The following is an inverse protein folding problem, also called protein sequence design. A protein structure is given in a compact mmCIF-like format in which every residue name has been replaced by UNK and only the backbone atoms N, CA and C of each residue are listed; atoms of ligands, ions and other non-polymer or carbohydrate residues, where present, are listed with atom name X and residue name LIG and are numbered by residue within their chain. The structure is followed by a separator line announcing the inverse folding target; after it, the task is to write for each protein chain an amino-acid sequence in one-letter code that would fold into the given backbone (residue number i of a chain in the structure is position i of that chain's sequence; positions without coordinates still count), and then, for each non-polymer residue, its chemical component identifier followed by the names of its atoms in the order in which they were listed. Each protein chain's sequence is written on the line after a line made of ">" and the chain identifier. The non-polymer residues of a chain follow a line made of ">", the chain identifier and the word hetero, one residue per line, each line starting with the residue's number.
data_IF_409578806718
#
_entry.id   IF_409578806718
#
_cell.length_a   1.000
_cell.length_b   1.000
_cell.length_c   1.000
_cell.angle_alpha   90.00
_cell.angle_beta   90.00
_cell.angle_gamma   90.00
#
_symmetry.space_group_name_H-M   'P 1'
#
loop_
_entity.id
_entity.type
_entity.pdbx_description
1 polymer ?
#
# COMPACT_ATOMS: atom_id res chain seq x y z
N UNK A 1 -11.09 -9.67 1.36
CA UNK A 1 -11.96 -9.24 2.05
C UNK A 1 -12.95 -10.67 2.57
N UNK A 2 -13.31 -11.00 3.58
CA UNK A 2 -14.22 -12.30 3.50
C UNK A 2 -14.84 -11.92 4.61
N UNK A 3 -16.35 -11.76 3.85
CA UNK A 3 -17.50 -11.71 4.52
C UNK A 3 -18.19 -10.33 4.26
N UNK A 4 -18.01 -9.71 3.71
CA UNK A 4 -18.71 -8.70 3.16
C UNK A 4 -20.23 -9.08 2.78
N UNK A 5 -21.33 -8.51 2.72
CA UNK A 5 -22.49 -8.89 2.11
C UNK A 5 -22.41 -8.45 1.25
N UNK A 6 -22.21 -7.51 0.07
CA UNK A 6 -21.49 -6.55 -1.12
C UNK A 6 -20.54 -7.44 -1.84
N UNK A 7 -20.23 -7.59 -3.12
CA UNK A 7 -18.87 -7.72 -3.56
C UNK A 7 -18.52 -6.79 -4.04
N UNK A 8 -19.27 -5.30 -4.31
CA UNK A 8 -18.34 -4.04 -4.06
C UNK A 8 -17.45 -3.55 -2.82
N UNK A 9 -16.34 -3.72 -3.41
CA UNK A 9 -15.31 -3.16 -2.05
C UNK A 9 -14.95 -1.55 -2.43
N UNK A 10 -15.28 -1.02 -3.43
CA UNK A 10 -14.77 0.30 -3.72
C UNK A 10 -14.87 1.20 -2.67
N UNK A 11 -15.94 0.98 -1.62
CA UNK A 11 -15.60 2.53 -0.46
C UNK A 11 -15.03 1.83 0.50
N UNK A 12 -14.57 0.84 0.76
CA UNK A 12 -13.26 0.27 1.61
C UNK A 12 -12.09 0.82 1.38
N UNK A 13 -11.72 0.24 -0.03
CA UNK A 13 -10.43 0.68 -0.44
C UNK A 13 -10.56 2.63 -0.81
N UNK A 14 -11.44 3.25 -0.70
CA UNK A 14 -11.91 4.62 -1.09
C UNK A 14 -11.31 5.09 0.54
N UNK A 15 -11.67 4.33 1.52
CA UNK A 15 -11.78 4.43 2.80
C UNK A 15 -10.20 4.37 3.56
N UNK A 16 -9.24 3.32 2.90
CA UNK A 16 -8.33 3.06 3.40
C UNK A 16 -6.84 3.85 2.77
N UNK A 17 -7.17 4.08 1.23
CA UNK A 17 -6.90 4.68 0.45
C UNK A 17 -6.53 6.19 0.99
N UNK A 18 -7.99 7.12 1.39
CA UNK A 18 -7.59 8.32 2.35
C UNK A 18 -6.42 8.41 3.59
N UNK A 19 -6.72 7.15 4.50
CA UNK A 19 -5.71 6.91 5.78
C UNK A 19 -4.65 7.00 5.26
N UNK A 20 -4.27 5.90 4.18
CA UNK A 20 -2.82 5.68 3.81
C UNK A 20 -2.33 7.45 2.97
N UNK A 21 -3.27 8.28 2.77
CA UNK A 21 -2.27 9.80 2.38
C UNK A 21 -2.36 10.85 3.40
N UNK A 22 -3.02 10.29 4.62
CA UNK A 22 -2.95 11.22 5.70
C UNK A 22 -1.70 10.74 6.51
N UNK A 23 -0.72 9.72 6.06
CA UNK A 23 0.44 9.18 6.52
C UNK A 23 1.31 10.61 5.88
N UNK A 24 2.70 10.85 6.53
CA UNK A 24 4.14 11.56 5.49
C UNK A 24 4.39 10.92 4.66
N UNK A 25 4.14 9.26 4.94
CA UNK A 25 4.98 8.64 3.58
C UNK A 25 4.80 9.05 2.48
N UNK A 26 5.60 8.27 1.67
CA UNK A 26 5.28 8.61 -0.08
C UNK A 26 4.42 7.17 -0.26
N UNK A 27 3.43 7.76 -1.07
CA UNK A 27 2.48 6.53 -1.10
C UNK A 27 2.27 6.69 -2.66
N UNK A 28 1.91 5.48 -3.75
CA UNK A 28 1.30 5.42 -5.23
C UNK A 28 0.17 4.79 -5.40
N UNK A 29 -0.88 5.05 -5.67
CA UNK A 29 -2.25 4.29 -5.78
C UNK A 29 -1.83 3.42 -7.50
N UNK A 30 -2.17 2.14 -7.57
CA UNK A 30 -2.87 1.52 -8.74
C UNK A 30 -3.53 0.94 -8.52
N UNK A 31 -3.99 -0.18 -9.94
CA UNK A 31 -4.85 -0.69 -10.13
C UNK A 31 -5.14 -2.01 -9.47
N UNK A 32 -4.11 -2.54 -8.20
CA UNK A 32 -4.17 -3.50 -7.59
C UNK A 32 -3.61 -3.44 -6.02
N UNK A 33 -3.37 -2.34 -5.57
CA UNK A 33 -2.86 -1.66 -4.45
C UNK A 33 -2.43 -0.26 -4.44
N UNK A 34 -1.57 -0.07 -3.24
CA UNK A 34 -0.68 0.98 -2.98
C UNK A 34 0.40 0.29 -2.84
N UNK A 35 1.31 1.40 -3.36
CA UNK A 35 2.92 1.49 -2.80
C UNK A 35 3.01 2.22 -1.47
N UNK A 36 3.97 1.88 -0.83
CA UNK A 36 3.85 2.38 0.16
C UNK A 36 5.93 2.57 0.26
N UNK A 37 6.39 3.76 0.57
CA UNK A 37 7.73 4.26 0.65
C UNK A 37 8.31 4.51 2.12
N UNK A 38 9.30 4.29 2.83
CA UNK A 38 9.97 4.97 3.93
C UNK A 38 10.26 3.73 4.42
N UNK A 39 11.04 4.40 5.79
CA UNK A 39 11.47 3.22 7.10
C UNK A 39 10.94 2.28 7.09
N UNK A 40 11.23 0.63 7.62
CA UNK A 40 10.70 -0.41 7.82
C UNK A 40 9.76 0.05 8.38
N UNK A 41 9.76 0.63 9.82
CA UNK A 41 9.48 0.44 11.00
C UNK A 41 7.70 1.18 10.55
N UNK A 42 7.74 2.55 10.27
CA UNK A 42 6.96 3.53 9.74
C UNK A 42 6.16 2.78 8.75
N UNK A 43 6.43 2.35 7.97
CA UNK A 43 6.21 1.67 6.96
C UNK A 43 4.70 -0.04 7.45
N UNK A 44 5.72 -0.77 7.99
CA UNK A 44 4.41 -1.80 8.78
C UNK A 44 4.18 -1.39 9.77
N UNK A 45 4.03 -0.45 10.65
CA UNK A 45 3.15 0.30 11.38
C UNK A 45 1.58 0.76 10.77
N UNK A 46 2.15 1.47 9.79
CA UNK A 46 0.93 2.35 9.16
C UNK A 46 -0.26 1.00 8.46
N UNK A 47 0.37 -0.09 8.35
CA UNK A 47 -0.03 -1.47 7.92
C UNK A 47 -0.97 -1.96 8.84
N UNK A 48 -0.15 -1.69 10.24
CA UNK A 48 -0.93 -2.38 11.28
C UNK A 48 -2.66 -1.39 11.50
N UNK A 49 -2.06 0.01 11.38
CA UNK A 49 -3.03 0.76 11.71
C UNK A 49 -4.14 0.61 11.04
N UNK A 50 -3.65 0.88 9.54
CA UNK A 50 -5.14 0.16 7.87
C UNK A 50 -5.51 -0.63 8.61
N UNK A 51 -5.19 -1.93 9.02
CA UNK A 51 -6.18 -2.96 9.53
C UNK A 51 -7.15 -2.27 10.77
N UNK A 52 -6.25 -2.22 11.85
CA UNK A 52 -7.04 -1.46 12.71
C UNK A 52 -8.67 -0.83 12.79
N UNK A 53 -8.10 0.66 12.13
CA UNK A 53 -9.15 1.15 11.07
C UNK A 53 -10.42 0.87 10.67
N UNK A 54 -9.73 -0.61 9.57
CA UNK A 54 -10.77 -1.73 8.93
C UNK A 54 -12.06 -2.02 10.07
N UNK A 55 -11.41 -2.50 11.00
CA UNK A 55 -12.02 -3.12 12.00
C UNK A 55 -12.77 -2.17 12.73
N UNK A 56 -12.17 -0.97 13.43
CA UNK A 56 -13.29 0.51 13.59
C UNK A 56 -14.33 0.42 12.39
N UNK A 57 -14.47 0.45 11.57
CA UNK A 57 -15.34 0.53 10.33
C UNK A 57 -16.26 -0.50 10.27
N UNK A 58 -15.85 -1.88 11.02
CA UNK A 58 -16.84 -2.60 11.29
C UNK A 58 -16.30 -3.56 10.39
N UNK A 59 -15.59 -3.63 9.50
CA UNK A 59 -15.06 -5.29 8.78
C UNK A 59 -14.34 -6.06 9.80
N UNK A 60 -14.72 -6.95 10.02
CA UNK A 60 -14.72 -7.87 11.22
C UNK A 60 -13.00 -8.91 10.55
N UNK A 61 -12.76 -8.76 9.33
CA UNK A 61 -11.72 -9.74 8.80
C UNK A 61 -11.18 -9.28 7.37
N UNK A 62 -10.11 -8.82 7.99
CA UNK A 62 -9.38 -8.01 6.37
C UNK A 62 -8.12 -9.02 6.24
N UNK A 63 -8.17 -9.04 4.80
CA UNK A 63 -6.69 -9.67 4.53
C UNK A 63 -5.66 -8.86 3.51
N UNK A 64 -5.09 -8.94 3.58
CA UNK A 64 -3.53 -8.09 2.90
C UNK A 64 -2.34 -8.77 2.24
N UNK A 65 -2.68 -8.82 1.08
CA UNK A 65 -1.08 -9.23 0.08
C UNK A 65 -0.39 -8.27 0.25
N UNK A 66 0.93 -8.69 1.11
CA UNK A 66 2.15 -7.34 1.10
C UNK A 66 3.90 -8.51 0.30
N UNK A 67 4.06 -7.57 -1.11
CA UNK A 67 5.04 -7.43 -1.52
C UNK A 67 5.91 -6.40 -1.00
N UNK A 68 6.70 -6.79 -0.12
CA UNK A 68 8.23 -5.91 0.64
C UNK A 68 9.35 -6.30 0.26
N UNK A 69 10.20 -5.66 -0.01
CA UNK A 69 11.59 -5.78 0.37
C UNK A 69 12.43 -4.29 0.58
N UNK A 70 13.69 -4.75 1.27
CA UNK A 70 14.96 -3.73 1.59
C UNK A 70 16.30 -4.02 0.71
N UNK A 71 17.05 -3.00 0.43
CA UNK A 71 17.91 -3.32 0.31
C UNK A 71 19.48 -2.15 0.74
N UNK A 72 20.37 -2.64 0.83
CA UNK A 72 21.51 -1.77 1.60
C UNK A 72 22.67 -0.78 0.81
N UNK A 73 22.93 -1.22 -0.13
CA UNK A 73 23.38 -1.19 -1.50
C UNK A 73 23.32 0.45 -2.16
N UNK A 74 22.04 0.66 -2.21
CA UNK A 74 21.60 2.35 -2.93
C UNK A 74 20.22 2.40 -2.26
N UNK A 75 19.99 3.84 -1.76
CA UNK A 75 18.39 4.48 -1.90
C UNK A 75 17.73 4.26 -3.34
N UNK A 76 16.61 4.32 -3.45
CA UNK A 76 16.05 3.47 -4.80
C UNK A 76 14.69 3.61 -4.53
N UNK A 77 13.53 4.65 -5.06
CA UNK A 77 12.48 4.67 -5.06
C UNK A 77 11.63 3.63 -5.85
N UNK A 78 10.38 3.83 -5.62
CA UNK A 78 9.41 3.18 -7.04
C UNK A 78 9.48 3.41 -8.40
N UNK A 79 9.41 4.94 -8.57
CA UNK A 79 9.80 5.21 -8.91
C UNK A 79 10.88 5.21 -10.18
N UNK A 80 11.98 5.25 -9.12
CA UNK A 80 13.73 5.29 -10.08
C UNK A 80 13.40 3.75 -10.23
N UNK A 81 12.93 2.63 -9.80
CA UNK A 81 13.17 1.08 -10.80
C UNK A 81 12.49 1.53 -11.77
N UNK A 82 10.88 2.07 -11.50
CA UNK A 82 10.72 1.91 -13.15
C UNK A 82 11.06 2.64 -14.16
N UNK A 83 12.02 3.68 -14.46
CA UNK A 83 12.06 4.86 -14.92
C UNK A 83 13.29 3.87 -15.87
N UNK A 84 14.71 2.91 -14.45
CA UNK A 84 15.47 2.25 -14.96
C UNK A 84 14.62 1.21 -16.34
N UNK A 85 13.35 0.62 -15.67
CA UNK A 85 12.84 -0.70 -16.56
C UNK A 85 12.40 0.29 -18.21
N UNK A 86 12.16 1.52 -18.66
CA UNK A 86 11.67 2.05 -19.07
C UNK A 86 12.83 2.56 -19.73
N UNK A 87 13.93 2.95 -19.39
CA UNK A 87 15.56 3.02 -20.06
C UNK A 87 15.71 1.65 -21.19
N UNK A 88 15.95 0.37 -20.21
CA UNK A 88 16.10 -0.43 -20.83
C UNK A 88 14.75 -1.49 -21.96
N UNK A 89 14.00 -0.98 -21.51
CA UNK A 89 12.63 -0.86 -22.61
C UNK A 89 12.93 -0.35 -24.01
N UNK A 90 13.16 0.87 -23.95
CA UNK A 90 13.68 2.04 -24.81
C UNK A 90 14.99 1.40 -25.67
N UNK A 91 15.71 0.55 -25.40
CA UNK A 91 17.44 -0.17 -25.94
C UNK A 91 16.88 -0.93 -27.04
#
# INVERSE_FOLDING_TARGET
>A
MLGTASASISDFVAAIEKRIRESHLKSTLHSAGTTIEGPWDEVTNLIGELHEYAHELGYVRVHTDIRIGTRSDKDQTAQDKMDVVLEKLSK
#
